data_IF_970465801381
#
_entry.id   IF_970465801381
#
_cell.length_a   1.000
_cell.length_b   1.000
_cell.length_c   1.000
_cell.angle_alpha   90.00
_cell.angle_beta   90.00
_cell.angle_gamma   90.00
#
_symmetry.space_group_name_H-M   'P 1'
#
loop_
_entity.id
_entity.type
_entity.pdbx_description
1 polymer ?
#
# COMPACT_ATOMS: atom_id res chain seq x y z
N UNK A 1 26.30 -19.17 23.34
CA UNK A 1 24.74 -19.89 23.70
C UNK A 1 24.80 -21.37 23.68
N UNK A 2 24.39 -21.73 24.64
CA UNK A 2 24.12 -23.39 24.84
C UNK A 2 23.23 -23.66 23.37
N UNK A 3 23.36 -25.17 23.25
CA UNK A 3 22.17 -25.82 22.20
C UNK A 3 20.73 -26.51 23.37
N UNK A 4 19.92 -25.61 22.48
CA UNK A 4 18.61 -25.89 22.84
C UNK A 4 18.20 -27.64 23.09
N UNK A 5 17.62 -28.36 24.00
CA UNK A 5 17.73 -29.51 24.34
C UNK A 5 16.48 -29.86 23.07
N UNK A 6 16.54 -31.10 22.45
CA UNK A 6 15.92 -31.84 21.14
C UNK A 6 14.04 -31.37 21.37
N UNK A 7 13.82 -32.09 22.51
CA UNK A 7 12.62 -32.36 23.25
C UNK A 7 11.74 -30.94 23.32
N UNK A 8 12.50 -29.89 23.69
CA UNK A 8 12.03 -28.52 24.33
C UNK A 8 11.05 -28.20 23.33
N UNK A 9 9.72 -27.54 23.94
CA UNK A 9 8.61 -26.79 22.67
C UNK A 9 9.24 -25.72 22.07
N UNK A 10 8.34 -25.11 21.02
CA UNK A 10 9.09 -24.56 20.02
C UNK A 10 8.27 -22.89 21.15
N UNK A 11 9.27 -21.98 20.67
CA UNK A 11 8.96 -20.47 21.12
C UNK A 11 8.81 -19.78 19.98
N UNK A 12 7.88 -19.22 20.20
CA UNK A 12 7.60 -18.11 19.03
C UNK A 12 5.97 -19.01 18.38
N UNK A 13 5.47 -17.76 17.25
CA UNK A 13 4.36 -18.47 16.20
C UNK A 13 5.59 -19.20 15.28
N UNK A 14 4.99 -20.55 15.07
CA UNK A 14 5.29 -21.33 13.93
C UNK A 14 4.81 -20.46 12.65
N UNK A 15 3.80 -19.91 12.41
CA UNK A 15 3.05 -19.21 10.90
C UNK A 15 4.10 -18.01 10.51
N UNK A 16 5.51 -17.72 11.89
CA UNK A 16 6.64 -16.96 11.54
C UNK A 16 7.55 -17.71 11.06
N UNK A 17 7.90 -18.56 10.84
CA UNK A 17 9.00 -19.04 10.30
C UNK A 17 9.15 -19.67 8.39
N UNK A 18 10.63 -19.93 8.14
CA UNK A 18 11.29 -19.20 8.71
C UNK A 18 11.90 -17.96 9.17
N UNK A 19 12.60 -17.55 10.06
CA UNK A 19 13.14 -16.47 10.48
C UNK A 19 14.39 -16.17 9.99
N UNK A 20 13.75 -15.30 8.01
CA UNK A 20 14.55 -14.69 7.61
C UNK A 20 14.09 -13.51 6.72
N UNK A 21 14.67 -12.56 6.27
CA UNK A 21 14.73 -11.03 5.64
C UNK A 21 13.69 -11.57 4.87
N UNK A 22 12.39 -10.22 4.26
CA UNK A 22 11.72 -10.93 3.57
C UNK A 22 12.49 -10.65 1.96
N UNK A 23 11.87 -11.62 1.23
CA UNK A 23 12.29 -11.63 -0.48
C UNK A 23 12.15 -9.82 -0.92
N UNK A 24 11.06 -8.88 -0.57
CA UNK A 24 10.78 -7.85 -1.25
C UNK A 24 10.46 -6.60 0.07
N UNK A 25 11.15 -5.62 0.13
CA UNK A 25 11.11 -4.68 0.36
C UNK A 25 9.31 -4.12 0.92
N UNK A 26 8.63 -4.33 -0.49
CA UNK A 26 7.09 -3.69 -0.60
C UNK A 26 6.09 -5.11 -0.18
N UNK A 27 5.71 -4.89 0.86
CA UNK A 27 4.21 -6.15 0.64
C UNK A 27 3.57 -6.25 -0.10
N UNK A 28 3.13 -7.57 -0.66
CA UNK A 28 2.11 -7.57 -1.22
C UNK A 28 0.54 -8.18 0.01
N UNK A 29 -0.11 -7.34 -0.50
CA UNK A 29 -1.46 -7.71 0.02
C UNK A 29 -2.10 -8.02 -0.52
N UNK A 30 -2.83 -8.95 0.51
CA UNK A 30 -3.37 -10.21 -0.26
C UNK A 30 -4.99 -10.22 -0.14
N UNK A 31 -5.15 -9.58 0.93
CA UNK A 31 -6.66 -8.79 1.28
C UNK A 31 -6.64 -7.57 1.88
N UNK A 32 -7.91 -6.99 1.30
CA UNK A 32 -8.29 -6.07 1.85
C UNK A 32 -9.48 -5.54 2.56
N UNK A 33 -9.17 -4.50 3.57
CA UNK A 33 -10.90 -4.48 3.93
C UNK A 33 -11.71 -4.01 3.03
N UNK A 34 -12.94 -4.08 3.41
CA UNK A 34 -14.02 -3.61 2.65
C UNK A 34 -14.92 -2.94 3.44
N UNK A 35 -14.26 -1.32 4.22
CA UNK A 35 -15.46 -0.57 5.12
C UNK A 35 -16.42 0.01 4.25
N UNK A 36 -17.47 -0.09 4.96
CA UNK A 36 -19.07 0.73 4.71
C UNK A 36 -18.48 2.69 4.84
N UNK A 37 -18.14 2.72 3.87
CA UNK A 37 -17.51 4.18 3.48
C UNK A 37 -18.89 4.75 3.09
N UNK A 38 -19.25 6.27 2.91
CA UNK A 38 -20.38 6.98 2.21
C UNK A 38 -19.50 7.81 0.90
N UNK A 39 -18.18 7.81 0.95
CA UNK A 39 -17.45 8.32 0.23
C UNK A 39 -16.04 7.27 -0.39
N UNK A 40 -15.78 7.32 -1.48
CA UNK A 40 -14.55 6.58 -1.57
C UNK A 40 -13.48 7.00 -1.60
N UNK A 41 -12.48 6.67 -0.75
CA UNK A 41 -10.67 6.67 -0.40
C UNK A 41 -10.02 5.74 -0.91
N UNK A 42 -8.62 6.09 -0.83
CA UNK A 42 -7.46 5.23 -0.56
C UNK A 42 -7.36 4.03 0.79
N UNK A 43 -7.63 3.16 0.55
CA UNK A 43 -7.30 1.94 1.65
C UNK A 43 -5.99 2.07 2.58
N UNK A 44 -5.06 2.40 1.68
CA UNK A 44 -3.39 2.38 2.81
C UNK A 44 -2.71 3.61 1.95
N UNK A 45 -1.58 3.58 2.89
CA UNK A 45 -0.51 4.45 2.33
C UNK A 45 0.84 3.67 2.41
N UNK A 46 1.96 4.40 1.80
CA UNK A 46 3.22 4.00 2.17
C UNK A 46 4.30 4.92 2.38
N UNK A 47 4.65 4.58 3.62
CA UNK A 47 5.63 5.37 4.55
C UNK A 47 7.23 4.67 4.94
N UNK A 48 7.49 5.83 5.19
CA UNK A 48 10.00 4.75 5.61
C UNK A 48 9.34 4.73 6.91
N UNK A 49 10.13 4.03 7.51
CA UNK A 49 10.47 3.93 9.05
C UNK A 49 11.60 4.60 9.06
N UNK A 50 11.53 5.77 9.71
CA UNK A 50 12.86 6.36 10.29
C UNK A 50 13.82 6.10 11.57
N UNK A 51 12.93 5.86 12.38
CA UNK A 51 12.91 4.75 13.69
C UNK A 51 11.94 4.56 14.95
N UNK A 52 12.54 4.57 15.75
CA UNK A 52 11.68 3.83 17.45
C UNK A 52 12.28 4.98 17.95
N UNK A 53 11.19 5.28 19.03
CA UNK A 53 11.57 6.25 20.27
C UNK A 53 10.08 5.89 21.36
N UNK A 54 10.03 6.72 22.30
CA UNK A 54 8.70 6.85 23.35
C UNK A 54 8.68 7.71 23.67
N UNK A 55 6.85 8.24 23.75
CA UNK A 55 6.48 8.70 23.81
C UNK A 55 5.92 9.01 25.54
N UNK A 56 5.50 10.05 26.12
CA UNK A 56 4.86 10.09 27.19
C UNK A 56 3.43 10.61 26.90
N UNK A 57 2.48 10.11 26.84
CA UNK A 57 0.83 10.34 26.90
C UNK A 57 0.41 9.88 28.08
N UNK A 58 -1.29 10.32 28.20
CA UNK A 58 -2.00 9.93 29.19
C UNK A 58 -2.76 9.26 29.03
N UNK A 59 -2.71 8.32 29.41
CA UNK A 59 -3.85 6.90 29.64
C UNK A 59 -5.23 7.57 29.70
N UNK A 60 -5.84 7.82 28.81
CA UNK A 60 -7.27 7.88 28.53
C UNK A 60 -8.59 6.81 28.53
N UNK A 61 -8.09 5.62 28.39
CA UNK A 61 -8.44 3.78 28.35
C UNK A 61 -8.94 4.09 29.95
N UNK A 62 -10.47 3.69 29.23
CA UNK A 62 -11.05 3.45 30.62
C UNK A 62 -11.55 1.96 31.39
N UNK A 63 -11.41 1.95 32.57
CA UNK A 63 -11.00 0.39 33.50
C UNK A 63 -9.72 0.43 33.30
N UNK A 64 -8.79 1.09 32.86
CA UNK A 64 -7.34 0.78 33.20
C UNK A 64 -6.59 1.25 34.36
N UNK A 65 -5.55 0.43 34.97
CA UNK A 65 -4.72 0.50 36.28
C UNK A 65 -3.86 2.17 36.06
N UNK A 66 -3.81 2.59 35.05
CA UNK A 66 -2.82 3.88 34.70
C UNK A 66 -4.14 4.98 34.34
N UNK A 67 -4.92 5.06 34.10
CA UNK A 67 -6.24 6.18 33.67
C UNK A 67 -5.58 6.99 34.41
N UNK A 68 -5.91 8.35 33.76
CA UNK A 68 -5.13 9.45 33.84
C UNK A 68 -3.62 9.74 34.72
N UNK A 69 -2.90 8.78 34.40
CA UNK A 69 -1.37 9.15 34.66
C UNK A 69 -0.62 8.87 33.44
N UNK A 70 0.64 9.57 33.46
CA UNK A 70 1.57 9.74 32.68
C UNK A 70 2.17 8.20 32.23
N UNK A 71 2.42 7.56 31.11
CA UNK A 71 2.89 6.37 30.84
C UNK A 71 3.73 6.45 29.49
N UNK A 72 4.52 6.06 30.06
CA UNK A 72 5.85 5.91 28.83
C UNK A 72 5.09 4.54 27.86
N UNK A 73 4.54 4.99 26.21
CA UNK A 73 4.46 4.29 25.13
C UNK A 73 5.98 4.16 24.06
N UNK A 74 6.35 3.02 23.39
CA UNK A 74 7.15 3.21 22.83
C UNK A 74 6.50 3.28 21.37
N UNK A 75 6.74 3.90 20.30
CA UNK A 75 6.33 4.64 19.10
C UNK A 75 7.75 4.17 17.80
N UNK A 76 6.49 4.57 16.60
CA UNK A 76 8.03 3.98 15.86
C UNK A 76 7.72 5.28 14.76
N UNK A 77 8.37 6.04 14.44
CA UNK A 77 8.42 7.41 13.81
C UNK A 77 8.57 6.76 11.71
N UNK A 78 7.39 7.45 11.54
CA UNK A 78 7.56 7.13 10.22
C UNK A 78 7.44 8.81 9.38
N UNK A 79 8.09 8.42 8.32
CA UNK A 79 8.14 9.59 7.45
C UNK A 79 7.51 9.32 6.08
N UNK A 80 6.33 10.31 6.06
CA UNK A 80 5.31 10.16 4.75
C UNK A 80 5.34 11.15 3.77
N UNK A 81 6.32 11.23 3.05
CA UNK A 81 6.08 11.97 1.73
C UNK A 81 4.75 11.66 0.98
N UNK A 82 4.49 12.43 -0.10
CA UNK A 82 3.56 12.48 -0.98
C UNK A 82 3.38 11.38 -1.75
N UNK A 83 2.49 10.31 -2.15
CA UNK A 83 2.45 9.48 -3.03
C UNK A 83 2.47 9.96 -4.58
N UNK A 84 2.98 9.84 -5.65
CA UNK A 84 2.47 9.77 -6.98
C UNK A 84 1.74 8.67 -7.37
N UNK A 85 0.54 9.34 -7.90
CA UNK A 85 -0.34 7.87 -8.69
C UNK A 85 -0.15 7.86 -10.29
N UNK A 86 0.54 6.56 -10.53
CA UNK A 86 0.70 6.65 -12.07
C UNK A 86 -0.18 5.92 -12.76
N UNK A 87 -1.20 5.21 -12.27
CA UNK A 87 -2.08 4.89 -12.89
C UNK A 87 -3.22 3.64 -12.23
N UNK A 88 -4.68 3.39 -12.89
CA UNK A 88 -5.71 2.80 -12.46
C UNK A 88 -5.40 1.29 -12.84
N UNK A 89 -5.73 0.49 -12.15
CA UNK A 89 -5.97 -1.09 -12.72
C UNK A 89 -7.43 -1.96 -12.23
N UNK A 90 -7.87 -2.23 -13.19
CA UNK A 90 -9.46 -2.84 -13.33
C UNK A 90 -8.97 -3.94 -13.12
N UNK A 91 -10.23 -4.65 -12.00
CA UNK A 91 -10.17 -6.26 -11.84
C UNK A 91 -11.35 -7.12 -12.31
N UNK A 92 -11.58 -7.89 -12.65
CA UNK A 92 -13.08 -8.94 -12.91
C UNK A 92 -12.73 -10.08 -12.19
N UNK A 93 -13.56 -10.98 -11.72
CA UNK A 93 -13.48 -12.27 -11.08
C UNK A 93 -13.56 -13.25 -12.38
N UNK A 94 -12.67 -14.24 -12.34
CA UNK A 94 -13.24 -15.59 -13.21
C UNK A 94 -13.80 -16.50 -12.49
N UNK A 95 -14.32 -16.93 -12.89
CA UNK A 95 -14.96 -18.53 -11.89
C UNK A 95 -13.70 -19.57 -11.40
N UNK A 96 -13.34 -19.63 -12.51
CA UNK A 96 -11.74 -21.02 -11.88
C UNK A 96 -11.09 -20.18 -11.28
N UNK A 97 -10.61 -18.64 -12.13
CA UNK A 97 -9.07 -18.42 -11.85
C UNK A 97 -9.07 -17.34 -10.26
N UNK A 98 -10.35 -16.89 -10.44
CA UNK A 98 -10.42 -15.89 -9.56
C UNK A 98 -10.17 -14.54 -9.79
N UNK A 99 -9.85 -13.59 -9.04
CA UNK A 99 -9.66 -12.16 -9.48
C UNK A 99 -8.52 -11.96 -10.16
N UNK A 100 -8.76 -11.75 -11.40
CA UNK A 100 -7.76 -11.28 -12.40
C UNK A 100 -7.67 -10.07 -12.75
N UNK A 101 -6.79 -9.73 -13.68
CA UNK A 101 -6.51 -7.51 -13.78
C UNK A 101 -7.31 -7.88 -15.46
N UNK A 102 -7.96 -6.98 -15.35
CA UNK A 102 -9.02 -6.82 -16.53
C UNK A 102 -8.19 -5.96 -17.65
N UNK A 103 -7.64 -4.56 -17.47
CA UNK A 103 -6.92 -3.68 -18.27
C UNK A 103 -5.95 -3.12 -16.69
N UNK A 104 -5.41 -1.89 -17.20
CA UNK A 104 -4.63 -0.91 -16.37
C UNK A 104 -4.25 0.36 -17.26
N UNK A 105 -4.72 1.35 -17.03
CA UNK A 105 -4.32 2.72 -17.53
C UNK A 105 -3.20 3.62 -17.39
N UNK A 106 -2.27 3.63 -17.50
CA UNK A 106 -0.75 4.25 -16.77
C UNK A 106 -0.87 5.85 -17.51
N UNK A 107 -0.23 6.81 -16.41
CA UNK A 107 -0.17 7.96 -16.77
C UNK A 107 1.36 8.36 -17.14
N UNK A 108 1.60 9.07 -17.94
CA UNK A 108 3.07 9.42 -18.09
C UNK A 108 3.62 10.02 -16.97
N UNK A 109 4.92 9.27 -16.47
CA UNK A 109 5.38 10.33 -14.77
C UNK A 109 6.03 10.72 -15.46
N UNK A 110 6.46 11.43 -14.41
CA UNK A 110 7.35 13.01 -14.27
C UNK A 110 9.11 12.41 -14.57
N UNK A 111 9.95 12.78 -15.11
CA UNK A 111 11.08 12.22 -15.27
C UNK A 111 11.68 12.92 -13.89
N UNK A 112 11.51 13.36 -12.52
CA UNK A 112 11.80 14.02 -11.66
C UNK A 112 12.25 11.96 -10.65
N UNK A 113 10.86 11.56 -11.01
CA UNK A 113 10.41 10.38 -10.39
C UNK A 113 11.30 8.84 -10.82
N UNK A 114 12.34 8.89 -10.91
CA UNK A 114 12.79 8.45 -11.98
C UNK A 114 12.34 6.93 -12.25
N UNK A 115 10.90 6.76 -12.25
CA UNK A 115 10.40 5.74 -12.75
C UNK A 115 11.29 4.56 -13.57
N UNK A 116 11.94 4.60 -14.33
CA UNK A 116 12.67 4.10 -15.27
C UNK A 116 13.64 3.15 -14.96
N UNK A 117 13.85 3.59 -13.72
CA UNK A 117 15.07 2.71 -12.87
C UNK A 117 14.22 0.99 -11.86
N UNK A 118 12.73 1.83 -12.04
CA UNK A 118 12.03 0.46 -11.33
C UNK A 118 11.56 -0.19 -12.65
N UNK A 119 10.94 0.14 -13.71
CA UNK A 119 10.40 0.13 -14.93
C UNK A 119 11.01 0.65 -16.29
N UNK A 120 12.48 -0.65 -16.69
CA UNK A 120 13.59 -0.18 -17.85
C UNK A 120 12.22 -0.05 -19.37
N UNK A 121 11.60 -0.67 -19.30
CA UNK A 121 10.55 -0.84 -20.54
C UNK A 121 8.87 -0.09 -20.63
N UNK A 122 9.46 0.97 -19.61
CA UNK A 122 8.00 1.78 -20.06
C UNK A 122 7.69 2.72 -20.47
N UNK A 123 7.47 3.28 -21.43
CA UNK A 123 7.16 3.68 -22.98
C UNK A 123 7.44 5.53 -22.28
N UNK A 124 7.76 6.12 -22.90
CA UNK A 124 7.95 7.26 -22.85
C UNK A 124 6.81 8.71 -22.87
N UNK A 125 6.12 8.02 -23.46
CA UNK A 125 4.39 8.84 -23.54
C UNK A 125 3.42 7.35 -23.17
N UNK A 126 2.87 7.73 -22.16
CA UNK A 126 1.66 7.06 -22.35
C UNK A 126 0.59 7.86 -22.11
N UNK A 127 -0.58 7.25 -23.17
CA UNK A 127 -2.05 7.82 -23.29
C UNK A 127 -3.00 7.01 -22.28
N UNK A 128 -3.66 7.82 -20.84
CA UNK A 128 -4.43 6.29 -20.65
C UNK A 128 -5.35 6.38 -21.15
N UNK A 129 -6.24 7.81 -21.63
CA UNK A 129 -7.62 7.85 -22.26
C UNK A 129 -8.49 6.82 -22.96
N UNK A 130 -7.64 5.86 -23.97
CA UNK A 130 -8.02 4.69 -24.32
C UNK A 130 -8.52 3.21 -23.39
N UNK A 131 -7.43 3.34 -22.28
CA UNK A 131 -7.88 2.66 -21.58
C UNK A 131 -8.98 2.97 -20.45
N UNK A 132 -9.03 4.33 -20.57
CA UNK A 132 -10.03 4.62 -19.66
C UNK A 132 -11.60 4.02 -20.07
N UNK A 133 -11.74 4.71 -21.00
CA UNK A 133 -13.31 4.28 -21.83
C UNK A 133 -13.31 3.05 -21.68
N UNK A 134 -12.27 1.72 -21.67
CA UNK A 134 -12.23 0.85 -21.66
C UNK A 134 -13.08 0.16 -19.97
N UNK A 135 -12.49 0.71 -19.69
CA UNK A 135 -12.91 0.68 -18.23
C UNK A 135 -14.14 1.26 -18.18
N UNK A 136 -14.56 2.32 -18.30
CA UNK A 136 -16.19 2.93 -18.26
C UNK A 136 -17.07 1.82 -19.12
N UNK A 137 -17.00 1.46 -20.29
CA UNK A 137 -17.45 0.87 -20.83
C UNK A 137 -17.78 -0.65 -20.34
N UNK A 138 -17.02 -1.23 -19.50
CA UNK A 138 -17.15 -2.48 -19.06
C UNK A 138 -17.23 -2.67 -17.44
N UNK A 139 -17.59 -1.68 -16.72
CA UNK A 139 -17.94 -1.37 -15.58
C UNK A 139 -18.92 -2.46 -14.82
N UNK A 140 -19.70 -2.89 -15.07
CA UNK A 140 -20.49 -3.81 -14.72
C UNK A 140 -19.18 -5.19 -14.78
N UNK A 141 -18.45 -5.42 -15.28
CA UNK A 141 -17.53 -6.61 -15.25
C UNK A 141 -16.66 -6.38 -14.29
N UNK A 142 -16.43 -5.51 -13.86
CA UNK A 142 -15.23 -4.68 -12.76
C UNK A 142 -15.52 -5.23 -11.34
N UNK A 143 -15.26 -5.56 -10.48
CA UNK A 143 -15.29 -6.21 -9.44
C UNK A 143 -14.70 -5.03 -8.18
N UNK A 144 -13.49 -4.73 -8.94
CA UNK A 144 -12.43 -4.09 -7.96
C UNK A 144 -11.37 -3.45 -8.41
N UNK A 145 -11.24 -1.95 -8.63
CA UNK A 145 -10.45 -0.94 -8.49
C UNK A 145 -9.23 -0.48 -7.94
N UNK A 146 -7.67 -0.44 -8.23
CA UNK A 146 -7.19 -0.11 -7.68
C UNK A 146 -6.07 0.81 -8.38
N UNK A 147 -5.17 1.63 -7.63
CA UNK A 147 -4.01 2.66 -7.88
C UNK A 147 -2.92 2.27 -7.51
N UNK A 148 -2.16 2.47 -8.59
CA UNK A 148 -0.71 1.87 -8.46
C UNK A 148 -0.13 3.53 -8.42
N UNK A 149 0.29 3.25 -7.26
CA UNK A 149 1.51 4.60 -6.86
C UNK A 149 3.20 4.15 -6.23
N UNK A 150 3.42 5.53 -6.66
CA UNK A 150 4.91 5.18 -6.71
C UNK A 150 5.10 6.11 -5.10
N UNK A 151 5.90 5.88 -4.88
CA UNK A 151 6.96 6.62 -3.79
C UNK A 151 7.85 7.51 -4.36
N UNK A 152 8.05 8.58 -3.47
CA UNK A 152 9.16 9.72 -3.47
C UNK A 152 9.98 9.73 -2.63
N UNK A 153 11.53 9.25 -2.68
CA UNK A 153 12.08 8.65 -1.96
C UNK A 153 13.07 9.75 -1.65
N UNK A 154 12.97 10.83 -2.83
CA UNK A 154 13.84 12.03 -2.77
C UNK A 154 13.59 13.19 -1.69
N UNK A 155 12.06 13.00 -1.50
CA UNK A 155 11.87 13.79 -0.39
C UNK A 155 11.89 13.98 1.11
N UNK A 156 12.41 12.53 1.26
CA UNK A 156 13.02 11.69 2.41
C UNK A 156 14.31 12.24 3.03
N UNK A 157 14.31 12.56 3.88
CA UNK A 157 15.87 13.20 4.49
C UNK A 157 16.31 12.38 5.39
N UNK A 158 17.53 12.09 4.71
CA UNK A 158 18.40 11.20 5.35
C UNK A 158 18.26 10.16 4.49
N UNK A 159 17.23 9.44 3.00
CA UNK A 159 17.56 8.59 2.46
C UNK A 159 18.25 8.28 1.50
N UNK A 160 19.34 7.57 1.08
CA UNK A 160 20.34 7.83 0.00
C UNK A 160 19.53 7.20 -1.23
N UNK A 161 18.32 6.47 -0.79
CA UNK A 161 17.46 6.38 -2.07
C UNK A 161 17.10 6.78 -3.39
N UNK A 162 16.94 6.66 -4.50
CA UNK A 162 16.68 7.35 -5.56
C UNK A 162 15.28 6.74 -6.31
N UNK A 163 15.51 5.49 -6.53
CA UNK A 163 14.73 4.47 -6.56
C UNK A 163 13.52 4.29 -6.13
N UNK A 164 12.37 4.79 -7.15
CA UNK A 164 10.95 4.25 -6.02
C UNK A 164 10.41 2.56 -6.36
N UNK A 165 9.50 2.93 -4.92
CA UNK A 165 8.89 1.78 -4.26
C UNK A 165 7.59 2.13 -5.00
N UNK A 166 6.93 0.60 -6.20
CA UNK A 166 5.83 0.77 -6.27
C UNK A 166 5.08 0.03 -5.32
N UNK A 167 3.74 0.32 -5.20
CA UNK A 167 2.74 -0.41 -4.15
C UNK A 167 1.26 0.08 -5.14
N UNK A 168 0.56 -1.02 -5.14
CA UNK A 168 -0.84 -1.18 -5.02
C UNK A 168 -1.72 -1.10 -4.50
N UNK A 169 -2.61 0.42 -4.51
CA UNK A 169 -3.61 0.56 -3.29
C UNK A 169 -5.37 0.29 -3.53
N UNK A 170 -5.93 -0.69 -3.06
CA UNK A 170 -7.30 -0.51 -3.41
C UNK A 170 -8.18 0.92 -3.09
N UNK A 171 -9.30 1.26 -3.77
CA UNK A 171 -9.88 2.03 -3.52
C UNK A 171 -11.25 1.59 -3.03
N UNK A 172 -11.57 1.52 -1.70
CA UNK A 172 -12.88 1.22 -0.98
C UNK A 172 -13.69 2.54 -0.77
N UNK A 173 -14.81 2.12 -0.66
CA UNK A 173 -15.78 2.90 -0.27
C UNK A 173 -16.93 3.33 -1.25
N UNK A 174 -18.17 3.66 -1.17
CA UNK A 174 -18.60 4.31 -2.45
C UNK A 174 -19.04 3.46 -3.47
N UNK A 175 -20.29 3.96 -4.56
CA UNK A 175 -19.94 3.00 -5.69
C UNK A 175 -18.92 2.92 -6.79
N UNK A 176 -18.81 1.95 -7.68
CA UNK A 176 -17.66 1.92 -8.31
C UNK A 176 -17.29 2.87 -9.45
N UNK A 177 -18.32 3.47 -9.74
CA UNK A 177 -18.11 4.67 -10.47
C UNK A 177 -18.00 6.02 -9.81
N UNK A 178 -18.28 6.01 -8.56
CA UNK A 178 -17.44 7.49 -7.43
C UNK A 178 -15.68 6.70 -7.52
N UNK A 179 -15.57 5.46 -7.11
CA UNK A 179 -14.54 4.73 -7.12
C UNK A 179 -13.40 5.55 -8.50
N UNK A 180 -14.08 5.12 -9.87
CA UNK A 180 -13.68 5.75 -10.71
C UNK A 180 -12.86 7.17 -10.65
N UNK A 181 -14.51 7.81 -10.32
CA UNK A 181 -14.49 9.35 -10.41
C UNK A 181 -13.03 10.02 -9.49
N UNK A 182 -12.42 9.29 -8.36
CA UNK A 182 -11.86 9.52 -7.76
C UNK A 182 -10.17 9.37 -8.03
N UNK A 183 -10.72 8.49 -9.54
CA UNK A 183 -9.25 7.66 -9.45
C UNK A 183 -8.74 8.72 -10.54
N UNK A 184 -9.36 9.48 -11.45
CA UNK A 184 -9.64 10.22 -12.28
C UNK A 184 -9.12 11.38 -12.06
N UNK A 185 -9.19 12.18 -10.94
CA UNK A 185 -8.77 13.37 -10.27
C UNK A 185 -7.27 13.44 -9.71
N UNK A 186 -6.91 12.24 -10.26
CA UNK A 186 -5.61 11.92 -9.60
C UNK A 186 -4.43 11.49 -11.17
N UNK A 187 -5.45 10.97 -12.28
CA UNK A 187 -4.92 10.62 -13.56
C UNK A 187 -5.10 11.69 -14.79
#
# INVERSE_FOLDING_TARGET
MGARKKHAPRRGSLGVRPRKRAARIVPRIRSWPDPDLPQPRLLAFAAYKAGMTHVLMIDDRPHSLTHGKEVFKPVTILEAPPLYILGLRAYTVHPVKGMLTFTEAWVTPPKELEIYRKIPTLPETLDPEPKLKLIEENIDRIVDLRVIAATQPKLVGGLSKKKPDLIEIRIGGGTLQDRLKLSLIHI
#
